data_IF_446670190570
#
_entry.id   IF_446670190570
#
_cell.length_a   1.000
_cell.length_b   1.000
_cell.length_c   1.000
_cell.angle_alpha   90.00
_cell.angle_beta   90.00
_cell.angle_gamma   90.00
#
_symmetry.space_group_name_H-M   'P 1'
#
loop_
_entity.id
_entity.type
_entity.pdbx_description
1 polymer ?
#
# COMPACT_ATOMS: atom_id res chain seq x y z
N UNK A 1 15.00 2.22 7.24
CA UNK A 1 14.99 2.93 5.79
C UNK A 1 14.15 1.57 4.89
N UNK A 2 13.17 2.90 3.54
CA UNK A 2 12.64 2.12 2.51
C UNK A 2 13.19 3.00 1.51
N UNK A 3 12.46 2.33 0.49
CA UNK A 3 12.24 3.38 -0.69
C UNK A 3 11.37 2.77 -1.91
N UNK A 4 10.79 3.82 -2.48
CA UNK A 4 9.56 3.40 -3.28
C UNK A 4 9.69 3.86 -4.50
N UNK A 5 9.10 3.03 -5.83
CA UNK A 5 9.07 3.26 -7.08
C UNK A 5 7.94 3.36 -7.30
N UNK A 6 7.30 3.79 -8.56
CA UNK A 6 6.32 3.86 -9.05
C UNK A 6 5.43 2.72 -10.32
N UNK A 7 6.73 1.74 -10.38
CA UNK A 7 6.20 0.68 -11.63
C UNK A 7 7.51 -0.30 -10.79
N UNK A 8 7.24 -1.38 -10.99
CA UNK A 8 7.91 -3.09 -10.48
C UNK A 8 8.95 -3.05 -11.23
N UNK A 9 8.89 -2.70 -12.52
CA UNK A 9 10.56 -2.31 -13.34
C UNK A 9 11.45 -1.34 -13.01
N UNK A 10 11.09 -0.79 -12.35
CA UNK A 10 12.64 0.32 -11.26
C UNK A 10 12.93 -0.23 -10.41
N UNK A 11 12.23 -1.42 -9.54
CA UNK A 11 12.81 -2.38 -8.58
C UNK A 11 14.13 -3.27 -9.13
N UNK A 12 14.10 -3.58 -10.02
CA UNK A 12 15.22 -4.44 -11.03
C UNK A 12 16.43 -3.99 -11.07
N UNK A 13 16.81 -2.85 -11.32
CA UNK A 13 18.14 -2.23 -11.11
C UNK A 13 18.49 -2.08 -9.46
N UNK A 14 17.47 -1.53 -8.59
CA UNK A 14 17.79 -1.32 -7.27
C UNK A 14 18.44 -3.06 -6.49
N UNK A 15 17.38 -4.23 -6.88
CA UNK A 15 17.98 -5.27 -6.51
C UNK A 15 19.15 -5.59 -6.95
N UNK A 16 19.34 -5.62 -8.28
CA UNK A 16 20.71 -5.61 -8.76
C UNK A 16 21.64 -5.14 -8.89
N UNK A 17 21.56 -3.84 -7.85
CA UNK A 17 22.61 -2.87 -7.26
C UNK A 17 22.75 -3.53 -5.27
N UNK A 18 22.11 -4.61 -5.14
CA UNK A 18 22.42 -4.94 -4.15
C UNK A 18 21.04 -4.59 -2.87
N UNK A 19 20.39 -3.93 -3.32
CA UNK A 19 19.85 -3.10 -2.02
C UNK A 19 18.37 -3.96 -1.62
N UNK A 20 18.34 -4.57 -0.16
CA UNK A 20 17.91 -4.94 0.49
C UNK A 20 16.51 -4.39 1.52
N UNK A 21 16.59 -3.35 1.43
CA UNK A 21 15.41 -2.46 2.21
C UNK A 21 14.27 -2.78 1.76
N UNK A 22 12.90 -2.51 2.22
CA UNK A 22 11.25 -2.80 1.68
C UNK A 22 11.74 -1.92 0.16
N UNK A 23 10.79 -1.66 -0.89
CA UNK A 23 10.62 -1.36 -1.91
C UNK A 23 8.97 -1.18 -2.15
N UNK A 24 8.79 -0.12 -1.55
CA UNK A 24 7.01 0.08 -1.65
C UNK A 24 6.80 0.13 -3.58
N UNK A 25 5.89 -0.10 -4.00
CA UNK A 25 5.28 0.55 -5.22
C UNK A 25 3.99 1.15 -5.15
N UNK A 26 4.14 2.49 -5.71
CA UNK A 26 3.16 3.25 -5.51
C UNK A 26 1.60 3.63 -6.63
N UNK A 27 2.67 3.01 -7.60
CA UNK A 27 1.15 3.04 -8.72
C UNK A 27 0.95 1.67 -8.80
N UNK A 28 -0.76 1.23 -8.83
CA UNK A 28 -1.15 0.13 -8.89
C UNK A 28 -0.51 -0.95 -10.03
N UNK A 29 -0.21 -2.01 -9.70
CA UNK A 29 0.58 -3.01 -10.45
C UNK A 29 -0.68 -3.66 -10.95
N UNK A 30 -0.68 -4.66 -12.41
CA UNK A 30 -1.20 -5.19 -13.36
C UNK A 30 -0.88 -6.53 -12.87
N UNK A 31 -1.84 -7.14 -13.17
CA UNK A 31 -1.82 -8.64 -13.22
C UNK A 31 -0.83 -9.19 -13.61
N UNK A 32 -0.08 -9.00 -14.66
CA UNK A 32 0.79 -9.34 -16.15
C UNK A 32 2.39 -9.13 -15.49
N UNK A 33 2.69 -7.61 -14.16
CA UNK A 33 3.78 -7.71 -13.59
C UNK A 33 4.00 -8.13 -12.32
N UNK A 34 2.68 -8.94 -11.58
CA UNK A 34 2.94 -9.73 -10.34
C UNK A 34 4.22 -10.60 -10.04
N UNK A 35 4.49 -11.35 -11.36
CA UNK A 35 5.76 -11.98 -11.20
C UNK A 35 6.98 -10.95 -11.07
N UNK A 36 7.04 -10.20 -11.53
CA UNK A 36 8.16 -9.30 -10.84
C UNK A 36 7.98 -8.11 -9.97
N UNK A 37 6.89 -8.36 -9.16
CA UNK A 37 7.09 -8.19 -7.71
C UNK A 37 7.06 -9.35 -7.02
N UNK A 38 7.14 -10.61 -6.89
CA UNK A 38 7.55 -11.89 -6.75
C UNK A 38 8.95 -11.46 -6.70
N UNK A 39 9.55 -11.72 -7.67
CA UNK A 39 10.55 -11.35 -7.90
C UNK A 39 11.77 -10.77 -7.85
N UNK A 40 11.39 -9.67 -7.10
CA UNK A 40 11.86 -8.06 -6.54
C UNK A 40 11.28 -8.45 -5.35
N UNK A 41 11.31 -9.11 -4.50
CA UNK A 41 10.49 -8.71 -3.34
C UNK A 41 9.92 -7.47 -2.72
N UNK A 42 8.93 -6.88 -3.40
CA UNK A 42 8.67 -5.91 -3.41
C UNK A 42 7.11 -5.56 -2.82
N UNK A 43 6.90 -4.40 -2.55
CA UNK A 43 5.31 -4.24 -1.84
C UNK A 43 4.19 -3.62 -2.46
N UNK A 44 3.35 -4.16 -2.87
CA UNK A 44 3.02 -3.87 -4.02
C UNK A 44 1.56 -2.57 -3.51
N UNK A 45 0.97 -1.83 -4.19
CA UNK A 45 0.09 -1.01 -3.57
C UNK A 45 -1.47 -1.77 -3.84
N UNK A 46 -2.44 -2.08 -3.11
CA UNK A 46 -3.22 -2.81 -2.99
C UNK A 46 -4.56 -1.72 -3.10
N UNK A 47 -5.86 -2.21 -3.89
CA UNK A 47 -7.42 -1.46 -2.85
C UNK A 47 -7.92 -2.41 -4.14
N UNK A 48 -9.55 -2.03 -4.19
CA UNK A 48 -10.41 -2.84 -4.18
C UNK A 48 -10.48 -3.45 -5.71
N UNK A 49 -9.25 -2.56 -7.13
CA UNK A 49 -9.58 -2.90 -8.23
C UNK A 49 -8.29 -4.26 -8.10
N UNK A 50 -7.88 -4.16 -7.34
CA UNK A 50 -6.65 -5.34 -6.85
C UNK A 50 -6.91 -6.93 -6.94
N UNK A 51 -6.41 -7.61 -8.36
CA UNK A 51 -6.81 -9.00 -8.28
C UNK A 51 -5.49 -9.22 -7.91
N UNK A 52 -6.58 -9.70 -5.77
CA UNK A 52 -5.69 -10.06 -4.97
C UNK A 52 -5.79 -11.94 -5.48
N UNK A 53 -6.57 -12.49 -5.77
CA UNK A 53 -6.29 -14.36 -6.17
C UNK A 53 -5.08 -14.48 -7.24
N UNK A 54 -4.74 -13.50 -8.09
CA UNK A 54 -4.24 -13.75 -8.83
C UNK A 54 -2.86 -13.22 -8.41
N UNK A 55 -2.86 -12.55 -7.49
CA UNK A 55 -1.49 -12.20 -6.68
C UNK A 55 -1.08 -12.94 -5.51
N UNK A 56 -1.93 -13.65 -4.93
CA UNK A 56 -1.40 -14.74 -4.06
C UNK A 56 -1.47 -15.75 -4.87
N UNK A 57 -1.58 -16.51 -5.79
CA UNK A 57 -1.36 -17.54 -6.80
C UNK A 57 0.18 -17.06 -7.03
N UNK A 58 0.54 -15.95 -7.29
CA UNK A 58 1.89 -15.56 -7.70
C UNK A 58 2.45 -16.07 -6.35
N UNK A 59 2.47 -15.62 -5.41
CA UNK A 59 3.18 -15.92 -4.19
C UNK A 59 3.10 -16.89 -3.78
N UNK A 60 1.80 -18.02 -3.94
CA UNK A 60 2.48 -19.37 -3.56
C UNK A 60 3.21 -20.44 -4.55
N UNK A 61 3.32 -19.73 -6.19
CA UNK A 61 4.28 -20.43 -6.91
C UNK A 61 5.38 -19.56 -6.85
N UNK A 62 6.45 -19.30 -5.73
CA UNK A 62 7.36 -18.53 -5.54
C UNK A 62 7.85 -18.70 -3.77
N UNK A 63 6.88 -19.71 -3.40
CA UNK A 63 6.63 -20.27 -1.79
C UNK A 63 7.12 -19.01 -0.84
N UNK A 64 6.40 -17.93 -1.20
CA UNK A 64 6.44 -16.60 -0.07
C UNK A 64 5.31 -15.99 0.03
N UNK A 65 5.25 -15.12 1.06
CA UNK A 65 4.64 -14.03 1.57
C UNK A 65 4.76 -12.83 1.14
N UNK A 66 3.99 -11.80 -0.21
CA UNK A 66 4.09 -10.58 -0.56
C UNK A 66 3.00 -9.89 0.33
N UNK A 67 3.79 -9.13 0.89
CA UNK A 67 3.51 -7.97 1.74
C UNK A 67 3.02 -7.05 0.31
N UNK A 68 1.83 -6.53 1.21
CA UNK A 68 1.15 -5.27 0.15
C UNK A 68 1.22 -3.50 1.22
N UNK A 69 1.22 -3.06 0.56
CA UNK A 69 0.71 -2.07 1.11
C UNK A 69 -0.60 -1.35 0.29
N UNK A 70 -2.29 -0.57 1.50
CA UNK A 70 -3.31 -0.59 1.19
C UNK A 70 -3.06 0.69 0.75
N UNK A 71 -3.79 0.88 -0.75
CA UNK A 71 -3.64 2.40 -0.97
C UNK A 71 -5.52 2.87 -0.45
N UNK A 72 -5.38 4.25 0.16
CA UNK A 72 -6.53 4.84 0.73
C UNK A 72 -6.61 6.05 -0.05
N UNK A 73 -7.99 6.17 -0.58
CA UNK A 73 -8.84 7.52 -1.11
C UNK A 73 -8.95 8.36 0.17
N UNK A 74 -8.40 9.34 0.82
CA UNK A 74 -8.57 10.48 2.01
C UNK A 74 -9.63 11.20 1.10
N UNK A 75 -9.45 11.75 -0.23
CA UNK A 75 -10.13 12.88 -1.00
C UNK A 75 -9.72 12.92 -2.51
N UNK A 76 -8.61 12.20 -2.89
CA UNK A 76 -8.01 12.57 -4.19
C UNK A 76 -8.79 11.98 -5.40
N UNK A 77 -9.71 10.94 -4.93
CA UNK A 77 -10.54 10.42 -5.68
C UNK A 77 -9.86 9.40 -6.82
N UNK A 78 -8.55 8.94 -6.77
CA UNK A 78 -7.99 8.56 -7.85
C UNK A 78 -7.66 6.79 -7.70
N UNK A 79 -7.26 6.82 -6.82
CA UNK A 79 -6.23 5.33 -6.67
C UNK A 79 -7.02 5.08 -4.66
N UNK A 80 -7.69 4.03 -4.46
CA UNK A 80 -7.11 3.73 -3.08
C UNK A 80 -8.97 3.09 -2.03
N UNK A 81 -8.99 2.44 -1.36
CA UNK A 81 -10.20 2.27 -0.67
C UNK A 81 -10.78 3.11 0.02
N UNK A 82 -11.98 3.75 0.45
CA UNK A 82 -12.41 4.23 1.20
C UNK A 82 -11.80 4.20 2.71
N UNK A 83 -11.65 5.20 3.25
CA UNK A 83 -10.97 4.66 4.50
C UNK A 83 -11.67 4.00 5.81
N UNK A 84 -13.36 4.23 5.83
CA UNK A 84 -14.26 3.53 6.50
C UNK A 84 -14.48 2.14 5.66
N UNK A 85 -13.65 1.47 4.82
CA UNK A 85 -13.69 -0.23 4.24
C UNK A 85 -12.20 -0.61 4.72
N UNK A 86 -11.31 0.38 5.73
CA UNK A 86 -9.89 -0.49 5.99
C UNK A 86 -10.39 -1.57 6.74
N UNK A 87 -10.90 -1.63 7.80
CA UNK A 87 -11.38 -3.21 8.70
C UNK A 87 -11.36 -3.73 7.59
N UNK A 88 -12.46 -4.00 6.86
CA UNK A 88 -13.18 -5.25 5.56
C UNK A 88 -11.88 -5.19 4.84
N UNK A 89 -11.46 -4.72 4.17
CA UNK A 89 -10.00 -5.02 3.36
C UNK A 89 -9.35 -5.49 3.95
N UNK A 90 -8.80 -5.53 4.69
CA UNK A 90 -7.72 -6.49 5.81
C UNK A 90 -7.77 -7.73 5.68
N UNK A 91 -9.28 -7.79 6.06
CA UNK A 91 -9.71 -9.06 6.54
C UNK A 91 -9.89 -9.88 5.39
N UNK A 92 -10.32 -9.10 4.13
CA UNK A 92 -9.99 -9.73 2.45
C UNK A 92 -9.03 -9.85 2.31
N UNK A 93 -7.72 -9.01 2.25
CA UNK A 93 -6.52 -9.27 2.05
C UNK A 93 -5.95 -10.70 3.30
N UNK A 94 -5.64 -10.64 3.96
CA UNK A 94 -5.40 -11.68 5.41
C UNK A 94 -6.47 -12.95 4.82
N UNK A 95 -7.48 -13.07 4.28
CA UNK A 95 -8.24 -14.21 3.79
C UNK A 95 -7.41 -15.34 3.01
N UNK A 96 -6.09 -14.41 2.11
CA UNK A 96 -5.68 -15.45 1.37
C UNK A 96 -4.11 -15.93 1.89
N UNK A 97 -3.63 -17.10 1.85
CA UNK A 97 -3.08 -17.72 2.65
C UNK A 97 -1.43 -17.15 2.36
N UNK A 98 -0.91 -16.10 1.26
CA UNK A 98 0.24 -16.13 1.02
C UNK A 98 0.22 -14.23 0.95
N UNK A 99 -0.86 -13.65 0.91
CA UNK A 99 -0.76 -11.87 1.48
C UNK A 99 -0.31 -11.71 2.89
N UNK A 100 0.23 -10.76 2.85
CA UNK A 100 0.06 -10.00 4.44
C UNK A 100 -0.17 -8.65 4.03
N UNK A 101 -0.66 -8.39 5.08
CA UNK A 101 -0.98 -6.33 5.02
C UNK A 101 0.38 -5.83 5.75
N UNK A 102 1.08 -5.34 5.29
CA UNK A 102 2.57 -3.70 5.57
C UNK A 102 2.07 -2.97 6.03
N UNK A 103 1.17 -1.99 5.37
CA UNK A 103 0.66 -1.19 5.97
C UNK A 103 -0.17 -0.10 4.94
N UNK A 104 -0.53 1.20 5.30
CA UNK A 104 -1.57 1.93 4.47
C UNK A 104 -1.22 2.63 4.31
N UNK A 105 -1.76 3.30 3.04
CA UNK A 105 -0.84 4.78 2.66
C UNK A 105 -1.87 5.68 1.80
N UNK A 106 -1.54 7.12 1.60
CA UNK A 106 -2.88 8.04 1.22
C UNK A 106 -1.70 9.04 0.88
N UNK A 107 -2.35 9.62 -0.26
CA UNK A 107 -1.56 11.03 -1.20
C UNK A 107 -2.49 12.27 -1.10
N UNK A 108 -1.90 13.01 -0.32
CA UNK A 108 -2.05 14.64 0.33
C UNK A 108 -2.92 15.68 -1.44
N UNK A 109 -3.72 15.54 -1.50
CA UNK A 109 -3.92 16.64 -2.54
C UNK A 109 -3.52 18.22 -2.10
N UNK A 110 -2.99 19.11 -2.94
CA UNK A 110 -2.65 20.51 -2.20
C UNK A 110 -2.38 20.79 -1.08
N UNK A 111 -0.99 19.49 -0.81
CA UNK A 111 -0.18 20.24 0.85
C UNK A 111 0.24 21.44 0.41
N UNK A 112 0.92 21.73 -0.67
CA UNK A 112 1.11 23.23 -1.58
C UNK A 112 0.75 24.33 -1.79
N UNK A 113 -0.87 24.22 -1.39
CA UNK A 113 -2.16 25.66 -1.30
C UNK A 113 -1.71 26.41 -0.55
N UNK A 114 -2.04 27.75 -0.46
CA UNK A 114 -2.45 28.34 0.55
C UNK A 114 -3.79 28.04 1.31
N UNK A 115 -4.97 27.60 0.89
CA UNK A 115 -5.63 26.70 1.82
C UNK A 115 -5.69 25.41 2.12
N UNK A 116 -5.66 25.50 3.59
CA UNK A 116 -4.95 23.76 4.09
C UNK A 116 -6.46 23.05 4.48
N UNK A 117 -7.61 23.54 4.20
CA UNK A 117 -8.49 22.85 4.93
C UNK A 117 -8.56 21.30 4.33
N UNK A 118 -8.23 21.87 3.24
CA UNK A 118 -8.51 20.43 2.49
C UNK A 118 -7.65 19.32 2.74
N UNK A 119 -6.30 19.95 2.80
CA UNK A 119 -5.06 18.92 3.07
C UNK A 119 -5.96 18.66 4.41
N UNK A 120 -6.08 19.54 5.64
CA UNK A 120 -6.27 18.88 7.08
C UNK A 120 -7.90 18.08 7.06
N UNK A 121 -8.35 18.12 6.39
CA UNK A 121 -9.71 17.33 6.22
C UNK A 121 -9.15 15.72 5.72
N UNK A 122 -8.12 15.25 4.78
CA UNK A 122 -7.73 14.40 4.70
C UNK A 122 -6.67 13.46 5.79
N UNK A 123 -6.13 14.49 6.34
CA UNK A 123 -5.29 14.39 7.31
C UNK A 123 -6.24 13.35 8.55
N UNK A 124 -7.41 14.54 8.71
CA UNK A 124 -8.41 13.78 10.25
C UNK A 124 -9.00 12.39 9.64
N UNK A 125 -9.79 11.79 8.33
CA UNK A 125 -9.85 11.04 7.79
C UNK A 125 -9.25 10.25 8.01
N UNK A 126 -7.64 10.03 7.78
CA UNK A 126 -6.75 9.01 7.65
C UNK A 126 -6.59 8.91 8.92
N UNK A 127 -5.94 9.76 10.16
CA UNK A 127 -6.17 8.92 11.31
C UNK A 127 -6.97 8.58 11.96
N UNK A 128 -8.39 9.05 12.06
CA UNK A 128 -9.59 8.50 12.26
C UNK A 128 -9.61 6.95 11.89
N UNK A 129 -9.20 6.57 10.65
CA UNK A 129 -8.75 5.01 10.19
C UNK A 129 -7.99 4.46 10.91
N UNK A 130 -6.40 4.86 11.02
CA UNK A 130 -5.18 4.61 11.91
C UNK A 130 -6.05 4.54 13.19
N UNK A 131 -6.71 4.85 13.70
CA UNK A 131 -7.28 4.59 15.38
C UNK A 131 -8.46 3.76 15.12
N UNK A 132 -9.31 3.31 14.15
CA UNK A 132 -10.31 2.25 14.17
C UNK A 132 -9.15 1.17 13.78
N UNK A 133 -8.39 1.04 12.61
CA UNK A 133 -7.84 -0.73 12.80
C UNK A 133 -6.35 -0.56 13.88
N UNK A 134 -6.15 0.24 14.68
CA UNK A 134 -5.39 -0.31 15.90
C UNK A 134 -6.45 -0.69 16.93
N UNK A 135 -7.80 -0.67 16.98
CA UNK A 135 -8.65 -0.79 17.79
C UNK A 135 -9.02 -2.30 17.44
N UNK A 136 -9.05 -2.40 15.73
CA UNK A 136 -9.45 -3.33 15.67
C UNK A 136 -8.20 -4.88 15.70
N UNK A 137 -6.48 -4.41 15.18
CA UNK A 137 -5.43 -5.43 15.56
C UNK A 137 -4.31 -4.41 16.39
N UNK A 138 -5.03 -4.53 17.82
CA UNK A 138 -3.85 -3.82 18.80
C UNK A 138 -2.40 -3.88 18.35
N UNK A 139 -1.96 -5.34 18.17
CA UNK A 139 -0.86 -6.15 18.67
C UNK A 139 -0.17 -5.77 16.71
N UNK A 140 -0.49 -5.62 15.94
CA UNK A 140 -0.22 -5.44 14.69
C UNK A 140 0.85 -4.25 13.89
N UNK A 141 1.86 -4.27 13.95
CA UNK A 141 2.80 -3.07 13.51
C UNK A 141 2.79 -3.18 12.28
N UNK A 142 1.24 -2.45 11.75
CA UNK A 142 0.89 -1.95 10.49
C UNK A 142 1.90 -0.52 10.25
N UNK A 143 2.35 -0.71 9.03
CA UNK A 143 3.10 1.07 8.85
C UNK A 143 1.63 2.35 8.20
N UNK A 144 2.01 3.50 8.58
CA UNK A 144 0.68 5.06 8.05
C UNK A 144 1.86 5.61 7.80
N UNK A 145 1.45 5.44 6.24
CA UNK A 145 2.09 6.69 5.45
C UNK A 145 1.01 7.81 4.51
N UNK A 146 0.60 8.93 5.38
CA UNK A 146 -0.06 10.31 4.62
C UNK A 146 0.67 11.45 3.73
N UNK A 147 2.51 11.24 3.48
CA UNK A 147 2.94 12.41 3.47
C UNK A 147 3.55 12.00 1.79
N UNK A 148 3.31 13.30 1.05
CA UNK A 148 4.33 13.16 -0.14
C UNK A 148 5.82 14.22 0.38
N UNK A 149 6.02 14.34 -0.65
CA UNK A 149 7.06 15.40 -0.81
C UNK A 149 7.18 16.68 -0.36
N UNK A 150 5.81 17.30 -0.37
CA UNK A 150 5.12 18.67 -0.07
C UNK A 150 4.36 18.82 1.33
N UNK A 151 4.11 17.74 2.27
CA UNK A 151 3.46 17.54 3.13
C UNK A 151 4.01 16.59 4.50
#
# INVERSE_FOLDING_TARGET
ESLAVAIPEESVPLRNAGIMVPIYLLGLTRPQSFELVADTNSIPAVCESTDLEALDKVAENHDMIIRVAVAVDTGMHRIGIKPEDAVEFIKRVESYENLEVDGFFSHMSNADAADQSHAHGQAQKFHKMVDEIRAFRPDADYRFSLANSAG
#
